data_IF_255714557064
#
_entry.id   IF_255714557064
#
_cell.length_a   1.000
_cell.length_b   1.000
_cell.length_c   1.000
_cell.angle_alpha   90.00
_cell.angle_beta   90.00
_cell.angle_gamma   90.00
#
_symmetry.space_group_name_H-M   'P 1'
#
loop_
_entity.id
_entity.type
_entity.pdbx_description
1 polymer ?
#
# COMPACT_ATOMS: atom_id res chain seq x y z
N UNK A 1 12.78 2.88 0.52
CA UNK A 1 12.27 3.15 -1.01
C UNK A 1 11.90 4.51 -0.72
N UNK A 2 12.30 5.82 -1.29
CA UNK A 2 11.07 6.99 -1.68
C UNK A 2 10.30 6.36 -2.75
N UNK A 3 9.41 7.51 -2.79
CA UNK A 3 8.04 6.85 -3.48
C UNK A 3 7.91 6.97 -4.92
N UNK A 4 8.92 8.07 -5.64
CA UNK A 4 9.72 8.10 -6.77
C UNK A 4 10.21 6.64 -7.49
N UNK A 5 11.21 6.28 -6.37
CA UNK A 5 11.58 5.04 -6.66
C UNK A 5 10.19 3.38 -6.68
N UNK A 6 9.82 3.60 -5.65
CA UNK A 6 8.64 2.40 -5.99
C UNK A 6 7.18 3.20 -6.88
N UNK A 7 7.21 3.85 -7.53
CA UNK A 7 6.48 4.56 -8.53
C UNK A 7 7.01 4.31 -9.73
N UNK A 8 8.39 3.93 -10.13
CA UNK A 8 8.91 3.57 -10.99
C UNK A 8 9.45 2.03 -11.48
N UNK A 9 9.71 1.45 -10.51
CA UNK A 9 10.01 -0.12 -9.82
C UNK A 9 8.21 -0.80 -10.16
N UNK A 10 7.16 0.08 -10.01
CA UNK A 10 5.95 -0.96 -10.14
C UNK A 10 4.70 -0.44 -10.85
N UNK A 11 5.79 0.65 -11.75
CA UNK A 11 5.15 1.31 -13.11
C UNK A 11 3.64 2.03 -12.47
N UNK A 12 3.56 2.48 -11.71
CA UNK A 12 2.38 3.21 -10.87
C UNK A 12 2.58 4.97 -10.64
N UNK A 13 1.55 5.56 -10.68
CA UNK A 13 2.03 7.32 -10.23
C UNK A 13 2.24 7.48 -8.90
N UNK A 14 2.86 8.13 -8.28
CA UNK A 14 3.06 8.70 -7.15
C UNK A 14 1.87 9.00 -6.35
N UNK A 15 0.79 9.48 -7.48
CA UNK A 15 -0.50 9.93 -7.02
C UNK A 15 -1.11 8.49 -6.35
N UNK A 16 -1.03 7.56 -7.37
CA UNK A 16 -1.80 6.13 -6.83
C UNK A 16 -1.29 5.71 -6.25
N UNK A 17 -0.21 5.93 -5.42
CA UNK A 17 0.61 5.10 -4.37
C UNK A 17 0.28 6.02 -3.07
N UNK A 18 0.23 7.92 -3.07
CA UNK A 18 -0.66 8.26 -2.15
C UNK A 18 -2.59 8.08 -1.49
N UNK A 19 -2.75 7.97 -2.92
CA UNK A 19 -4.40 7.11 -2.86
C UNK A 19 -4.68 6.27 -2.38
N UNK A 20 -3.84 5.23 -2.46
CA UNK A 20 -4.14 3.80 -1.79
C UNK A 20 -3.49 3.75 -0.19
N UNK A 21 -2.82 4.67 0.12
CA UNK A 21 -2.46 4.70 1.98
C UNK A 21 -3.93 5.65 2.60
N UNK A 22 -4.05 7.14 1.76
CA UNK A 22 -5.06 7.64 1.77
C UNK A 22 -6.40 6.77 2.16
N UNK A 23 -6.96 6.16 1.43
CA UNK A 23 -8.07 5.43 1.38
C UNK A 23 -8.03 4.03 2.31
N UNK A 24 -6.53 3.80 2.55
CA UNK A 24 -6.88 2.44 3.72
C UNK A 24 -6.92 1.36 2.85
N UNK A 25 -6.35 1.24 1.65
CA UNK A 25 -6.24 0.29 1.03
C UNK A 25 -5.19 -0.54 1.91
N UNK A 26 -3.56 0.34 1.72
CA UNK A 26 -2.41 -0.40 1.98
C UNK A 26 -2.05 -0.10 3.45
N UNK A 27 -1.35 -0.33 4.49
CA UNK A 27 -1.60 -0.10 5.79
C UNK A 27 -0.22 1.50 5.83
N UNK A 28 -0.44 2.22 6.47
CA UNK A 28 0.28 3.16 6.81
C UNK A 28 1.38 2.92 6.63
N UNK A 29 2.23 3.83 5.37
CA UNK A 29 3.82 3.37 4.68
C UNK A 29 4.59 4.23 5.73
N UNK A 30 5.70 2.99 6.27
CA UNK A 30 6.72 3.60 7.10
C UNK A 30 7.34 4.69 6.35
N UNK A 31 7.99 5.80 7.60
CA UNK A 31 8.44 6.97 7.49
C UNK A 31 9.75 7.10 8.32
N UNK A 32 10.70 7.80 7.40
CA UNK A 32 11.67 8.52 7.96
C UNK A 32 11.71 9.49 9.45
N UNK A 33 12.51 9.79 9.93
CA UNK A 33 12.66 10.88 10.96
C UNK A 33 11.79 12.19 10.84
N UNK A 34 12.22 12.78 9.38
CA UNK A 34 11.99 13.71 8.82
C UNK A 34 10.36 13.86 7.98
N UNK A 35 9.78 12.72 8.26
CA UNK A 35 8.30 12.25 8.02
C UNK A 35 8.02 12.33 6.77
N UNK A 36 8.96 11.39 6.10
CA UNK A 36 9.08 11.53 4.38
C UNK A 36 8.88 9.84 4.26
N UNK A 37 7.85 9.33 3.44
CA UNK A 37 7.68 8.14 3.14
C UNK A 37 9.10 7.26 2.44
N UNK A 38 8.97 6.50 3.44
CA UNK A 38 10.37 5.15 3.00
C UNK A 38 9.72 4.08 2.99
N UNK A 39 9.32 3.28 2.16
CA UNK A 39 8.69 2.21 1.69
C UNK A 39 9.95 1.04 2.00
N UNK A 40 9.40 0.45 3.45
CA UNK A 40 10.08 -1.23 3.34
C UNK A 40 9.64 -1.97 2.33
N UNK A 41 10.31 -3.01 2.75
CA UNK A 41 10.05 -4.10 1.73
C UNK A 41 8.79 -5.08 2.27
N UNK A 42 8.07 -4.81 3.72
CA UNK A 42 6.59 -5.08 3.56
C UNK A 42 5.61 -3.96 3.21
N UNK A 43 5.90 -2.62 3.37
CA UNK A 43 5.09 -1.71 2.51
C UNK A 43 5.18 -1.75 1.01
N UNK A 44 6.41 -2.25 0.83
CA UNK A 44 6.40 -3.01 -1.21
C UNK A 44 5.34 -4.05 -1.43
N UNK A 45 5.80 -4.90 -0.35
CA UNK A 45 4.32 -6.11 -0.27
C UNK A 45 2.93 -5.62 -0.52
N UNK A 46 2.18 -5.01 0.77
CA UNK A 46 1.09 -4.19 0.51
C UNK A 46 0.98 -3.82 -1.09
N UNK A 47 1.56 -3.11 -1.64
CA UNK A 47 1.41 -2.15 -2.86
C UNK A 47 1.21 -3.26 -3.88
N UNK A 48 2.09 -3.95 -4.11
CA UNK A 48 1.71 -5.25 -4.93
C UNK A 48 0.94 -6.12 -4.92
N UNK A 49 0.52 -6.15 -3.56
CA UNK A 49 -0.96 -7.33 -3.40
C UNK A 49 -1.82 -6.34 -3.56
N UNK A 50 -1.72 -5.28 -3.35
CA UNK A 50 -3.36 -3.79 -3.60
C UNK A 50 -3.31 -3.96 -5.34
N UNK A 51 -2.08 -3.94 -5.78
CA UNK A 51 -2.36 -3.56 -7.22
C UNK A 51 -2.74 -5.28 -8.17
N UNK A 52 -2.19 -6.38 -7.62
CA UNK A 52 -2.45 -7.40 -8.49
C UNK A 52 -3.83 -7.36 -8.13
N UNK A 53 -4.84 -7.21 -6.84
CA UNK A 53 -5.79 -7.09 -6.46
C UNK A 53 -6.88 -6.59 -7.51
N UNK A 54 -6.52 -4.89 -7.39
CA UNK A 54 -6.82 -3.96 -8.47
C UNK A 54 -7.06 -4.42 -10.18
N UNK A 55 -5.90 -4.87 -10.67
CA UNK A 55 -5.54 -5.94 -11.99
C UNK A 55 -6.44 -7.20 -11.89
N UNK A 56 -6.76 -7.78 -11.08
CA UNK A 56 -7.83 -8.80 -11.53
C UNK A 56 -9.55 -8.77 -10.94
N UNK A 57 -9.24 -7.00 -11.22
CA UNK A 57 -11.01 -6.23 -10.89
C UNK A 57 -11.69 -6.69 -9.92
N UNK A 58 -10.90 -6.78 -8.56
CA UNK A 58 -11.65 -6.13 -7.51
C UNK A 58 -11.71 -5.44 -7.23
N UNK A 59 -12.82 -4.60 -6.65
CA UNK A 59 -13.44 -2.88 -5.94
C UNK A 59 -12.57 -2.89 -5.08
N UNK A 60 -11.80 -1.80 -4.80
CA UNK A 60 -10.71 -1.08 -3.53
C UNK A 60 -11.48 -1.62 -2.48
N UNK A 61 -13.03 -1.54 -2.29
CA UNK A 61 -13.66 -1.54 -1.06
C UNK A 61 -13.31 -3.16 -0.57
N UNK A 62 -13.01 -4.27 -1.48
CA UNK A 62 -12.50 -5.43 -1.03
C UNK A 62 -11.08 -5.30 -0.43
N UNK A 63 -10.14 -4.59 -1.00
CA UNK A 63 -8.87 -4.48 -0.41
C UNK A 63 -8.88 -3.83 0.95
N UNK A 64 -9.54 -2.88 1.15
CA UNK A 64 -9.98 -2.01 2.43
C UNK A 64 -10.52 -3.25 3.79
N UNK A 65 -11.64 -4.17 3.20
CA UNK A 65 -11.97 -5.25 3.79
C UNK A 65 -10.95 -6.09 4.08
N UNK A 66 -10.09 -6.93 3.50
CA UNK A 66 -8.96 -7.47 3.43
C UNK A 66 -8.06 -6.99 4.70
N UNK A 67 -7.76 -5.64 4.71
CA UNK A 67 -6.44 -5.37 5.53
C UNK A 67 -7.33 -5.59 6.56
N UNK A 68 -8.70 -4.89 7.04
CA UNK A 68 -8.80 -4.70 8.49
C UNK A 68 -9.50 -6.28 8.85
N UNK A 69 -9.26 -7.13 8.02
CA UNK A 69 -9.26 -8.76 8.44
C UNK A 69 -7.94 -8.98 9.01
N UNK A 70 -7.43 -8.62 8.23
CA UNK A 70 -5.69 -9.05 8.54
C UNK A 70 -5.56 -8.53 9.84
N UNK A 71 -5.66 -7.03 9.93
CA UNK A 71 -5.30 -6.36 11.53
C UNK A 71 -5.75 -6.87 12.41
N UNK A 72 -7.26 -7.94 12.33
CA UNK A 72 -7.76 -8.51 13.36
C UNK A 72 -6.78 -9.91 13.52
N UNK A 73 -6.71 -10.34 12.87
CA UNK A 73 -5.68 -11.31 12.80
C UNK A 73 -4.24 -11.68 13.09
N UNK A 74 -3.48 -10.10 13.11
CA UNK A 74 -2.60 -10.08 13.73
C UNK A 74 -2.49 -9.92 15.23
N UNK A 75 -3.88 -9.77 15.87
CA UNK A 75 -3.86 -9.27 17.44
C UNK A 75 -4.42 -10.58 18.03
N UNK A 76 -4.07 -11.10 17.87
CA UNK A 76 -4.24 -13.19 18.15
C UNK A 76 -2.99 -13.89 18.56
#
# INVERSE_FOLDING_TARGET
MTIKEVSEELGLTQDTLRYYEKIGMIPPVTRTERGIRDYQENDIAWVKLATCMRSAGLPVKVMIDYLNLFQQGVQK
#
